data_IF_517153948998
#
_entry.id   IF_517153948998
#
_cell.length_a   1.000
_cell.length_b   1.000
_cell.length_c   1.000
_cell.angle_alpha   90.00
_cell.angle_beta   90.00
_cell.angle_gamma   90.00
#
_symmetry.space_group_name_H-M   'P 1'
#
loop_
_entity.id
_entity.type
_entity.pdbx_description
1 polymer ?
#
# COMPACT_ATOMS: atom_id res chain seq x y z
N UNK A 1 12.61 -1.34 -16.33
CA UNK A 1 12.28 -1.39 -17.63
C UNK A 1 10.76 -1.24 -17.68
N UNK A 2 10.39 -0.68 -18.45
CA UNK A 2 8.67 -0.78 -18.33
C UNK A 2 7.67 -1.98 -18.98
N UNK A 3 6.58 -2.30 -18.69
CA UNK A 3 6.06 -3.08 -19.17
C UNK A 3 4.83 -3.67 -18.81
N UNK A 4 3.58 -4.06 -19.74
CA UNK A 4 2.48 -4.26 -19.60
C UNK A 4 2.30 -5.36 -19.26
N UNK A 5 1.18 -5.78 -18.43
CA UNK A 5 0.89 -7.57 -18.19
C UNK A 5 -0.31 -7.58 -19.38
N UNK A 6 -0.18 -8.66 -20.14
CA UNK A 6 -1.72 -9.18 -21.04
C UNK A 6 -1.95 -10.48 -20.51
N UNK A 7 -3.00 -10.86 -20.39
CA UNK A 7 -3.76 -12.40 -20.69
C UNK A 7 -4.55 -12.61 -21.93
N UNK A 8 -3.45 -13.50 -23.21
CA UNK A 8 -4.37 -13.44 -24.27
C UNK A 8 -5.05 -14.37 -24.06
N UNK A 9 -5.52 -15.40 -23.05
CA UNK A 9 -6.24 -16.56 -23.03
C UNK A 9 -7.32 -16.52 -22.29
N UNK A 10 -7.56 -15.80 -21.89
CA UNK A 10 -8.48 -15.72 -20.50
C UNK A 10 -8.94 -17.08 -20.31
N UNK A 11 -9.43 -17.94 -18.72
CA UNK A 11 -10.02 -19.15 -18.50
C UNK A 11 -11.36 -18.45 -17.97
N UNK A 12 -12.42 -19.52 -18.64
CA UNK A 12 -13.52 -18.87 -18.27
C UNK A 12 -14.20 -19.84 -17.55
N UNK A 13 -13.34 -20.30 -16.10
CA UNK A 13 -13.60 -20.89 -14.83
C UNK A 13 -13.67 -19.97 -14.25
N UNK A 14 -15.49 -19.81 -13.37
CA UNK A 14 -14.93 -19.31 -11.87
C UNK A 14 -14.55 -19.20 -11.22
N UNK A 15 -13.42 -18.00 -10.38
CA UNK A 15 -13.26 -18.33 -9.63
C UNK A 15 -13.64 -19.03 -8.33
N UNK A 16 -15.03 -18.98 -7.88
CA UNK A 16 -15.71 -19.70 -6.86
C UNK A 16 -15.76 -21.42 -6.66
N UNK A 17 -15.57 -21.58 -8.28
CA UNK A 17 -15.65 -23.26 -8.64
C UNK A 17 -13.84 -23.78 -8.45
N UNK A 18 -13.22 -22.84 -8.41
CA UNK A 18 -11.66 -23.77 -8.20
C UNK A 18 -11.52 -23.64 -6.77
N UNK A 19 -10.61 -24.91 -6.59
CA UNK A 19 -10.20 -25.14 -5.13
C UNK A 19 -9.17 -24.91 -4.71
N UNK A 20 -9.07 -24.55 -3.29
CA UNK A 20 -8.41 -23.53 -2.65
C UNK A 20 -6.70 -24.47 -2.60
N UNK A 21 -5.40 -23.59 -2.60
CA UNK A 21 -4.43 -24.12 -2.63
C UNK A 21 -3.66 -23.54 -1.61
N UNK A 22 -2.34 -23.53 -1.02
CA UNK A 22 -1.80 -22.22 0.13
C UNK A 22 -0.80 -21.52 -0.83
N UNK A 23 -1.15 -21.22 -2.23
CA UNK A 23 -0.30 -20.26 -2.59
C UNK A 23 -1.90 -19.36 -3.60
N UNK A 24 -2.66 -19.89 -3.40
CA UNK A 24 -4.07 -19.59 -4.18
C UNK A 24 -5.35 -20.63 -4.38
N UNK A 25 -5.74 -20.73 -5.60
CA UNK A 25 -6.34 -21.66 -5.79
C UNK A 25 -6.08 -22.84 -7.55
N UNK A 26 -6.42 -24.00 -7.91
CA UNK A 26 -6.53 -24.78 -8.52
C UNK A 26 -7.12 -25.02 -9.51
N UNK A 27 -6.93 -24.25 -10.62
CA UNK A 27 -8.04 -24.41 -11.75
C UNK A 27 -8.57 -25.72 -11.97
N UNK A 28 -9.23 -26.95 -12.38
CA UNK A 28 -9.49 -28.18 -12.76
C UNK A 28 -9.37 -27.63 -14.26
N UNK A 29 -9.78 -26.59 -15.43
CA UNK A 29 -10.44 -26.81 -16.93
C UNK A 29 -8.89 -26.50 -17.25
N UNK A 30 -7.75 -25.02 -16.43
CA UNK A 30 -6.58 -25.14 -17.07
C UNK A 30 -5.69 -26.19 -16.54
N UNK A 31 -6.11 -26.63 -15.41
CA UNK A 31 -5.00 -27.42 -14.47
C UNK A 31 -3.71 -26.40 -14.11
N UNK A 32 -3.73 -25.33 -13.63
CA UNK A 32 -2.85 -24.31 -13.03
C UNK A 32 -3.61 -23.84 -11.51
N UNK A 33 -2.23 -23.60 -11.21
CA UNK A 33 -2.34 -23.11 -9.91
C UNK A 33 -2.32 -21.15 -9.97
N UNK A 34 -3.82 -20.71 -9.90
CA UNK A 34 -3.79 -19.34 -9.99
C UNK A 34 -3.70 -18.83 -8.83
N UNK A 35 -3.07 -17.49 -8.98
CA UNK A 35 -2.16 -17.11 -8.06
C UNK A 35 -3.67 -15.39 -8.06
N UNK A 36 -3.94 -15.01 -6.63
CA UNK A 36 -4.89 -13.67 -6.25
C UNK A 36 -3.37 -12.53 -6.57
N UNK A 37 -3.65 -11.59 -7.35
CA UNK A 37 -3.07 -10.11 -7.49
C UNK A 37 -3.96 -9.30 -7.44
N UNK A 38 -5.19 -9.39 -6.93
CA UNK A 38 -6.02 -8.13 -6.98
C UNK A 38 -6.00 -7.20 -5.91
N UNK A 39 -5.67 -7.85 -4.65
CA UNK A 39 -5.15 -7.03 -3.58
C UNK A 39 -3.55 -6.64 -3.17
N UNK A 40 -2.83 -7.11 -4.54
CA UNK A 40 -1.38 -6.81 -4.20
C UNK A 40 -0.69 -5.56 -4.72
N UNK A 41 -0.30 -4.25 -3.97
CA UNK A 41 0.14 -3.69 -4.83
C UNK A 41 1.11 -3.49 -5.80
N UNK A 42 1.40 -2.80 -6.80
CA UNK A 42 1.65 -2.73 -8.08
C UNK A 42 3.42 -3.00 -8.11
N UNK A 43 4.19 -2.58 -6.88
CA UNK A 43 5.68 -3.36 -6.59
C UNK A 43 5.71 -4.93 -6.25
N UNK A 44 4.47 -5.06 -6.13
CA UNK A 44 4.65 -6.73 -5.61
C UNK A 44 4.54 -7.66 -6.40
N UNK A 45 3.31 -7.10 -7.55
CA UNK A 45 2.45 -7.90 -8.59
C UNK A 45 4.16 -7.80 -9.38
N UNK A 46 4.87 -6.67 -9.95
CA UNK A 46 6.11 -6.28 -10.70
C UNK A 46 7.01 -7.65 -10.01
N UNK A 47 7.60 -7.74 -8.72
CA UNK A 47 8.50 -8.79 -7.69
C UNK A 47 7.70 -10.22 -8.27
N UNK A 48 6.86 -10.50 -7.97
CA UNK A 48 6.15 -11.76 -7.95
C UNK A 48 5.84 -12.43 -9.66
N UNK A 49 5.65 -11.15 -10.77
CA UNK A 49 5.78 -12.07 -11.95
C UNK A 49 7.17 -12.23 -12.18
N UNK A 50 8.26 -11.52 -12.33
CA UNK A 50 9.40 -11.39 -12.46
C UNK A 50 10.27 -12.99 -11.56
N UNK A 51 9.91 -13.21 -10.98
CA UNK A 51 10.31 -14.32 -10.50
C UNK A 51 9.72 -15.70 -10.97
N UNK A 52 8.96 -15.82 -11.62
CA UNK A 52 8.13 -17.13 -12.05
C UNK A 52 7.86 -16.87 -13.64
N UNK A 53 8.29 -18.15 -14.31
CA UNK A 53 7.69 -18.16 -15.81
C UNK A 53 6.74 -19.26 -15.73
N UNK A 54 5.55 -18.57 -16.82
CA UNK A 54 4.66 -19.79 -16.58
C UNK A 54 3.25 -19.84 -15.53
N UNK A 55 3.07 -18.41 -14.91
CA UNK A 55 2.20 -17.99 -14.31
C UNK A 55 0.87 -17.57 -14.27
N UNK A 56 -0.42 -18.38 -13.88
CA UNK A 56 -1.64 -17.84 -14.16
C UNK A 56 -2.18 -17.25 -12.71
N UNK A 57 -2.94 -16.19 -12.97
CA UNK A 57 -2.83 -14.96 -12.18
C UNK A 57 -4.75 -14.42 -12.12
N UNK A 58 -4.99 -13.84 -11.01
CA UNK A 58 -6.36 -12.97 -11.04
C UNK A 58 -5.75 -11.74 -11.07
N UNK A 59 -6.59 -10.68 -12.10
CA UNK A 59 -6.33 -9.32 -11.88
C UNK A 59 -7.48 -8.45 -11.99
N UNK A 60 -7.33 -7.26 -11.87
CA UNK A 60 -8.28 -6.33 -12.39
C UNK A 60 -7.78 -5.36 -13.12
N UNK A 61 -8.95 -5.00 -14.11
CA UNK A 61 -8.65 -3.88 -15.77
C UNK A 61 -7.48 -3.48 -15.38
N UNK A 62 -7.38 -2.29 -14.43
CA UNK A 62 -6.87 -1.63 -14.14
C UNK A 62 -5.21 -1.90 -14.34
N UNK A 63 -5.16 -3.21 -13.16
CA UNK A 63 -3.74 -3.89 -12.79
C UNK A 63 -3.46 -4.69 -14.91
N UNK A 64 -4.11 -4.54 -15.25
CA UNK A 64 -3.25 -5.30 -16.59
C UNK A 64 -2.78 -3.59 -17.60
N UNK A 65 -3.91 -2.81 -17.28
CA UNK A 65 -3.65 -1.24 -18.16
C UNK A 65 -2.47 -0.62 -17.81
N UNK A 66 -2.02 -1.00 -16.75
CA UNK A 66 -0.84 -0.36 -15.48
C UNK A 66 0.23 -0.68 -16.45
N UNK A 67 1.36 0.47 -16.30
CA UNK A 67 2.62 0.20 -16.54
C UNK A 67 3.60 -0.28 -15.58
N UNK A 68 4.26 -1.09 -15.25
CA UNK A 68 5.34 -1.85 -14.50
C UNK A 68 6.32 -1.44 -14.86
N UNK A 69 6.91 -0.83 -13.55
CA UNK A 69 8.75 -0.30 -13.65
C UNK A 69 9.26 -1.48 -12.72
N UNK A 70 10.20 -2.57 -13.40
CA UNK A 70 10.94 -3.40 -12.69
C UNK A 70 12.53 -1.97 -12.12
N UNK A 71 12.17 -1.59 -11.04
CA UNK A 71 13.64 -0.87 -10.35
C UNK A 71 14.09 -2.49 -10.28
N UNK A 72 15.79 -2.49 -10.50
CA UNK A 72 16.55 -3.68 -10.32
C UNK A 72 17.26 -3.05 -8.94
N UNK A 73 16.44 -3.35 -7.49
CA UNK A 73 17.23 -2.82 -6.31
C UNK A 73 18.33 -3.97 -6.37
N UNK A 74 19.36 -3.47 -7.15
CA UNK A 74 20.58 -3.73 -6.72
C UNK A 74 21.43 -3.23 -5.56
N UNK A 75 20.58 -4.05 -4.55
CA UNK A 75 21.13 -3.18 -3.19
C UNK A 75 22.72 -3.76 -2.57
N UNK A 76 23.22 -4.34 -3.80
CA UNK A 76 24.37 -4.86 -3.66
C UNK A 76 25.66 -3.82 -4.21
N UNK A 77 25.34 -2.61 -4.42
CA UNK A 77 26.62 -1.38 -4.60
C UNK A 77 26.92 -0.89 -3.34
N UNK A 78 26.32 -0.89 -2.50
CA UNK A 78 27.09 -0.99 -0.75
C UNK A 78 27.97 -2.07 0.00
N UNK A 79 27.66 -2.99 -0.62
CA UNK A 79 28.18 -4.17 -0.04
C UNK A 79 30.01 -4.26 -0.68
N UNK A 80 30.23 -3.16 -1.06
CA UNK A 80 31.82 -3.26 -1.79
C UNK A 80 32.73 -2.41 -0.87
N UNK A 81 32.18 -1.83 0.40
CA UNK A 81 33.21 -1.19 1.57
C UNK A 81 33.02 -1.80 2.76
N UNK A 82 33.51 -3.02 3.06
CA UNK A 82 33.47 -3.65 4.28
C UNK A 82 34.13 -4.85 4.17
N UNK A 83 35.44 -5.33 2.87
CA UNK A 83 36.47 -6.11 3.45
C UNK A 83 37.80 -5.84 4.13
N UNK A 84 37.77 -4.87 5.14
CA UNK A 84 38.44 -3.99 5.88
C UNK A 84 38.47 -3.80 6.94
N UNK A 85 37.69 -4.59 8.21
CA UNK A 85 37.12 -4.47 9.27
C UNK A 85 37.22 -5.58 10.53
N UNK A 86 37.89 -6.80 9.28
CA UNK A 86 37.00 -8.26 9.76
C UNK A 86 38.51 -8.93 10.81
N UNK A 87 38.59 -7.97 11.64
CA UNK A 87 39.70 -8.58 12.73
C UNK A 87 39.77 -8.02 14.85
N UNK A 88 38.24 -7.74 14.50
CA UNK A 88 38.21 -7.03 15.75
C UNK A 88 36.81 -7.42 15.95
N UNK A 89 36.44 -8.72 17.11
CA UNK A 89 35.59 -8.88 17.81
C UNK A 89 35.80 -10.46 18.06
N UNK A 90 36.57 -10.82 18.71
CA UNK A 90 37.46 -11.46 19.38
C UNK A 90 36.97 -11.06 20.85
N UNK A 91 36.95 -11.90 21.65
CA UNK A 91 36.14 -11.43 23.44
C UNK A 91 34.81 -11.22 23.63
N UNK A 92 33.82 -11.30 23.42
CA UNK A 92 32.36 -10.79 24.06
C UNK A 92 31.70 -12.14 24.73
N UNK A 93 32.23 -12.33 26.23
CA UNK A 93 31.86 -13.53 26.74
C UNK A 93 30.31 -13.08 27.28
N UNK A 94 29.78 -14.11 27.35
CA UNK A 94 28.26 -13.92 27.55
C UNK A 94 28.11 -13.80 29.03
N UNK A 95 28.08 -12.40 29.60
CA UNK A 95 27.76 -12.09 30.80
C UNK A 95 26.06 -12.11 30.96
N UNK A 96 25.93 -13.22 31.91
CA UNK A 96 24.81 -13.64 32.47
C UNK A 96 24.12 -12.40 33.25
N UNK A 97 23.25 -11.95 33.02
CA UNK A 97 22.45 -11.20 33.44
C UNK A 97 22.01 -11.66 35.04
N UNK A 98 22.43 -11.21 35.98
CA UNK A 98 21.90 -11.11 37.44
C UNK A 98 20.22 -11.03 37.86
N UNK A 99 19.53 -11.71 38.29
CA UNK A 99 18.11 -11.73 38.29
C UNK A 99 18.18 -11.15 39.44
N UNK A 100 18.32 -9.42 39.85
CA UNK A 100 18.23 -8.61 40.61
C UNK A 100 17.05 -8.66 40.90
N UNK A 101 16.55 -9.73 42.10
CA UNK A 101 15.14 -9.45 42.77
C UNK A 101 15.13 -8.25 43.25
N UNK A 102 15.00 -7.23 42.04
CA UNK A 102 14.24 -5.53 43.10
C UNK A 102 12.22 -5.54 43.91
N UNK A 103 12.83 -5.74 45.62
CA UNK A 103 11.89 -6.05 46.29
C UNK A 103 11.01 -4.69 45.90
N UNK A 104 9.89 -4.59 45.68
CA UNK A 104 9.07 -3.54 44.94
C UNK A 104 8.76 -2.95 46.57
N UNK A 105 9.25 -1.60 46.69
CA UNK A 105 8.50 -0.97 47.86
C UNK A 105 7.82 -0.20 47.66
N UNK A 106 6.39 -0.52 47.73
CA UNK A 106 5.35 0.50 47.45
C UNK A 106 5.77 2.10 48.33
N UNK A 107 6.07 3.24 47.87
CA UNK A 107 6.05 4.44 48.58
C UNK A 107 4.85 5.43 47.28
N UNK A 108 3.36 5.40 47.58
CA UNK A 108 2.84 6.38 47.41
C UNK A 108 3.09 7.87 47.78
N UNK A 109 3.28 8.31 47.12
CA UNK A 109 3.19 9.74 47.18
C UNK A 109 2.38 10.32 46.00
N UNK A 110 1.38 11.37 46.30
CA UNK A 110 0.06 11.71 45.99
C UNK A 110 0.49 13.17 45.15
N UNK A 111 0.13 13.12 44.46
CA UNK A 111 -0.35 14.77 43.61
C UNK A 111 0.66 16.11 43.77
N UNK A 112 0.91 16.62 42.41
CA UNK A 112 1.39 18.02 42.24
C UNK A 112 2.59 18.55 42.71
N UNK A 113 3.36 19.08 41.67
CA UNK A 113 3.70 20.37 41.51
C UNK A 113 3.68 20.04 39.95
N UNK A 114 3.51 21.34 39.06
CA UNK A 114 3.53 21.36 37.63
C UNK A 114 5.05 21.59 37.11
N UNK A 115 5.35 20.80 36.01
CA UNK A 115 6.51 21.44 34.91
C UNK A 115 5.59 21.43 34.19
N UNK A 116 4.65 23.19 33.81
CA UNK A 116 4.64 23.70 32.86
C UNK A 116 5.80 23.70 31.64
N UNK A 117 5.96 22.79 31.14
CA UNK A 117 6.93 23.10 29.53
C UNK A 117 5.67 23.30 28.70
N UNK A 118 5.68 24.49 28.72
CA UNK A 118 4.84 25.31 27.80
C UNK A 118 5.73 24.86 26.48
N UNK A 119 5.37 24.05 25.91
CA UNK A 119 5.68 23.51 24.33
C UNK A 119 4.71 24.17 23.58
N UNK A 120 4.98 25.43 23.09
CA UNK A 120 4.54 26.23 22.37
C UNK A 120 4.59 25.51 20.69
N UNK A 121 3.94 24.62 20.86
CA UNK A 121 3.34 23.37 19.76
C UNK A 121 2.46 24.74 19.02
N UNK A 122 2.95 25.53 18.09
CA UNK A 122 2.44 26.44 17.14
C UNK A 122 1.74 25.18 16.19
N UNK A 123 0.43 25.21 16.29
CA UNK A 123 -0.76 24.36 16.35
C UNK A 123 -1.01 24.37 14.37
N UNK A 124 0.32 23.74 14.22
CA UNK A 124 0.29 23.87 12.60
C UNK A 124 -0.50 22.96 11.56
N UNK A 125 -1.27 22.33 12.23
CA UNK A 125 -2.25 21.04 11.83
C UNK A 125 -3.62 21.15 12.24
N UNK A 126 -4.58 20.73 11.48
CA UNK A 126 -6.25 20.29 11.73
C UNK A 126 -6.63 19.43 12.07
N UNK A 127 -7.43 18.73 12.61
CA UNK A 127 -8.12 17.85 12.81
C UNK A 127 -9.25 17.85 12.10
N UNK A 128 -9.33 17.19 11.13
CA UNK A 128 -10.80 16.39 10.18
C UNK A 128 -10.96 15.14 10.59
N UNK A 129 -12.38 14.76 10.70
CA UNK A 129 -13.03 14.19 11.24
C UNK A 129 -14.42 13.71 10.89
N UNK A 130 -14.78 12.50 10.69
CA UNK A 130 -15.93 11.84 10.29
C UNK A 130 -16.49 10.57 10.61
N UNK A 131 -17.70 10.23 9.79
CA UNK A 131 -18.03 9.00 10.20
C UNK A 131 -18.19 8.44 8.17
N UNK A 132 -17.89 7.16 8.35
CA UNK A 132 -17.91 6.50 6.73
C UNK A 132 -19.31 5.39 7.16
N UNK A 133 -19.84 5.75 6.64
CA UNK A 133 -21.19 4.81 5.61
C UNK A 133 -21.21 4.26 4.81
N UNK A 134 -22.13 3.31 4.45
CA UNK A 134 -22.45 2.95 2.89
C UNK A 134 -23.97 3.54 2.96
N UNK A 135 -24.59 3.15 1.62
CA UNK A 135 -25.84 3.57 1.24
C UNK A 135 -27.25 3.43 2.46
N UNK A 136 -27.02 2.12 2.72
CA UNK A 136 -28.21 2.32 4.04
C UNK A 136 -27.56 2.49 5.56
N UNK A 137 -26.50 3.64 5.86
CA UNK A 137 -26.21 4.24 6.28
C UNK A 137 -25.93 3.49 8.03
N UNK A 138 -25.22 1.95 7.10
CA UNK A 138 -24.54 1.03 7.93
C UNK A 138 -23.65 1.91 7.75
N UNK A 139 -22.75 2.09 9.21
CA UNK A 139 -21.37 2.18 9.80
C UNK A 139 -20.13 1.58 8.78
N UNK A 140 -19.02 1.85 8.42
CA UNK A 140 -17.90 1.41 7.38
C UNK A 140 -16.89 0.58 8.48
N UNK A 141 -16.75 -0.35 9.29
CA UNK A 141 -15.68 0.04 9.77
C UNK A 141 -14.15 -0.64 9.35
N UNK A 142 -12.91 0.03 9.25
CA UNK A 142 -11.51 -0.43 8.89
C UNK A 142 -11.79 0.79 7.62
N UNK A 143 -12.73 1.47 7.24
CA UNK A 143 -12.23 2.02 5.71
C UNK A 143 -11.09 3.06 5.75
N UNK A 144 -10.70 3.00 4.90
CA UNK A 144 -9.44 3.67 4.58
C UNK A 144 -9.18 5.23 4.74
N UNK A 145 -8.81 6.44 4.82
CA UNK A 145 -9.07 7.19 4.95
C UNK A 145 -7.51 8.08 4.48
N UNK A 146 -6.75 8.67 3.44
CA UNK A 146 -5.83 8.58 2.53
C UNK A 146 -5.55 10.35 2.64
N UNK A 147 -5.22 11.08 2.71
CA UNK A 147 -4.46 12.21 2.01
C UNK A 147 -3.82 12.27 0.71
N UNK A 148 -4.35 12.84 0.02
CA UNK A 148 -3.28 12.32 -1.75
C UNK A 148 -2.24 13.30 -1.56
N UNK A 149 -1.16 12.73 -2.23
CA UNK A 149 0.14 12.69 -2.26
C UNK A 149 1.07 13.30 -1.20
N UNK A 150 0.11 12.84 -0.11
CA UNK A 150 1.21 12.57 1.47
C UNK A 150 0.81 11.38 1.96
N UNK A 151 1.38 10.95 3.30
CA UNK A 151 1.81 9.68 3.67
C UNK A 151 0.77 9.76 4.83
N UNK A 152 -0.04 10.78 4.89
CA UNK A 152 -0.69 10.78 5.83
C UNK A 152 -2.32 10.19 5.42
N UNK A 153 -2.47 9.04 6.76
CA UNK A 153 -3.94 8.13 6.82
C UNK A 153 -4.35 7.98 7.99
N UNK A 154 -5.29 7.66 7.71
CA UNK A 154 -5.92 6.63 9.33
C UNK A 154 -7.12 5.90 8.72
N UNK A 155 -7.63 5.01 9.94
CA UNK A 155 -8.76 4.18 9.49
C UNK A 155 -9.72 4.55 10.47
N UNK A 156 -10.84 4.39 9.71
CA UNK A 156 -12.52 4.21 10.50
C UNK A 156 -12.31 3.27 11.82
N UNK A 157 -12.55 3.58 13.06
CA UNK A 157 -13.18 2.64 13.89
C UNK A 157 -14.27 1.43 14.28
N UNK A 158 -14.33 0.89 15.27
CA UNK A 158 -15.56 -0.29 14.96
C UNK A 158 -16.93 0.84 14.67
N UNK A 159 -17.25 1.77 15.45
CA UNK A 159 -18.78 2.76 14.96
C UNK A 159 -18.10 3.67 13.85
N UNK A 160 -17.00 3.12 12.64
CA UNK A 160 -16.88 4.00 12.02
C UNK A 160 -16.57 5.37 11.72
N UNK A 161 -15.96 6.01 12.44
CA UNK A 161 -15.60 7.20 13.02
C UNK A 161 -14.24 7.45 12.63
N UNK A 162 -13.53 8.51 12.28
CA UNK A 162 -12.29 8.82 11.88
C UNK A 162 -11.28 9.77 12.14
N UNK A 163 -10.36 10.24 12.46
CA UNK A 163 -10.02 11.56 12.39
C UNK A 163 -8.36 11.40 11.98
N UNK A 164 -7.78 12.20 11.19
CA UNK A 164 -6.98 12.60 10.37
C UNK A 164 -6.45 14.52 10.27
N UNK A 165 -5.20 14.62 10.77
CA UNK A 165 -4.30 15.76 10.87
C UNK A 165 -3.96 16.06 9.44
N UNK A 166 -4.20 17.20 9.18
CA UNK A 166 -3.94 18.13 7.71
C UNK A 166 -3.23 19.34 7.98
N UNK A 167 -2.21 19.43 7.73
CA UNK A 167 -0.78 20.41 8.07
C UNK A 167 -1.46 21.77 7.11
N UNK A 168 -1.37 22.71 7.75
CA UNK A 168 -2.19 24.00 7.68
C UNK A 168 -1.36 24.25 6.06
N UNK A 169 -0.20 24.30 6.13
CA UNK A 169 0.56 24.18 5.13
C UNK A 169 0.16 23.75 3.73
N UNK A 170 -0.45 22.59 3.84
CA UNK A 170 -1.34 21.40 2.90
C UNK A 170 -2.22 22.24 1.85
N UNK A 171 -3.55 22.88 3.03
CA UNK A 171 -4.42 23.71 2.89
C UNK A 171 -4.65 25.00 2.09
N UNK A 172 -3.41 25.38 1.60
CA UNK A 172 -2.64 26.54 0.86
C UNK A 172 -3.13 26.14 -0.70
N UNK A 173 -3.15 24.84 -0.86
CA UNK A 173 -3.24 24.10 -2.08
C UNK A 173 -4.99 23.08 -2.09
N UNK A 174 -5.50 22.74 -3.45
CA UNK A 174 -6.69 21.93 -3.36
C UNK A 174 -6.06 20.42 -2.59
N UNK A 175 -6.58 20.41 -1.65
CA UNK A 175 -6.16 18.94 -0.85
C UNK A 175 -7.72 17.79 -1.30
N UNK A 176 -7.14 16.96 -1.03
CA UNK A 176 -7.86 15.80 -1.54
C UNK A 176 -7.91 14.88 -0.44
N UNK A 177 -9.04 13.94 0.24
CA UNK A 177 -8.96 12.87 1.10
C UNK A 177 -9.66 11.47 -0.22
N UNK A 178 -9.02 10.92 -0.52
CA UNK A 178 -9.85 9.40 -0.53
C UNK A 178 -9.47 8.44 0.09
N UNK A 179 -11.29 7.92 0.31
CA UNK A 179 -12.11 7.32 1.37
C UNK A 179 -11.83 5.73 0.17
N UNK A 180 -11.60 5.13 1.05
CA UNK A 180 -11.89 3.35 0.35
C UNK A 180 -12.11 2.48 1.34
N UNK A 181 -12.83 1.64 0.66
CA UNK A 181 -13.49 0.16 1.52
C UNK A 181 -13.44 -1.02 0.83
N UNK A 182 -13.06 -2.30 1.00
CA UNK A 182 -13.15 -3.09 0.09
C UNK A 182 -15.16 -3.53 -0.70
N UNK A 183 -14.75 -4.25 -1.61
CA UNK A 183 -16.70 -3.77 -2.25
C UNK A 183 -17.40 -2.89 -2.27
N UNK A 184 -16.52 -2.11 -1.95
CA UNK A 184 -17.21 -0.20 -2.59
C UNK A 184 -16.22 0.64 -3.38
N UNK A 185 -16.97 1.77 -3.92
CA UNK A 185 -16.37 2.88 -4.89
C UNK A 185 -15.47 3.71 -4.22
N UNK A 186 -14.15 3.58 -4.71
CA UNK A 186 -13.41 4.77 -3.83
C UNK A 186 -14.20 6.12 -4.28
N UNK A 187 -14.31 6.94 -2.85
CA UNK A 187 -14.67 7.76 -2.85
C UNK A 187 -13.75 9.32 -2.64
N UNK A 188 -13.51 10.08 -3.74
CA UNK A 188 -12.66 11.59 -3.52
C UNK A 188 -13.40 12.80 -3.03
N UNK A 189 -12.87 12.86 -1.75
CA UNK A 189 -13.41 14.48 -0.88
C UNK A 189 -12.58 15.78 -0.99
N UNK A 190 -12.99 17.21 -1.48
CA UNK A 190 -12.12 18.17 -1.62
C UNK A 190 -12.24 18.55 -0.25
N UNK A 191 -11.18 18.70 0.31
CA UNK A 191 -11.07 19.30 2.32
C UNK A 191 -11.56 20.92 1.47
N UNK A 192 -12.36 21.46 2.71
CA UNK A 192 -12.38 22.37 2.76
C UNK A 192 -12.78 23.50 3.65
N UNK A 193 -11.96 24.53 4.07
CA UNK A 193 -10.61 25.08 5.23
C UNK A 193 -12.33 25.38 6.29
N UNK A 194 -13.29 26.15 5.85
CA UNK A 194 -14.33 26.50 6.98
C UNK A 194 -14.93 25.13 6.78
N UNK A 195 -14.77 23.94 6.26
CA UNK A 195 -15.76 22.83 6.68
C UNK A 195 -14.92 22.01 7.61
N UNK A 196 -13.87 22.01 8.08
CA UNK A 196 -12.78 20.77 8.31
C UNK A 196 -13.37 20.61 9.80
N UNK A 197 -13.27 21.57 10.49
CA UNK A 197 -13.44 21.26 12.16
C UNK A 197 -15.50 20.58 12.16
N UNK A 198 -15.79 20.77 10.96
CA UNK A 198 -16.93 20.24 11.17
C UNK A 198 -17.40 18.69 11.36
N UNK A 199 -18.06 17.84 12.11
CA UNK A 199 -17.75 16.27 12.15
C UNK A 199 -19.00 15.85 10.41
N UNK A 200 -18.27 15.18 9.71
CA UNK A 200 -18.45 14.81 8.06
C UNK A 200 -19.32 13.65 8.41
N UNK A 201 -20.46 13.60 7.11
CA UNK A 201 -20.90 11.62 6.70
C UNK A 201 -20.49 12.05 5.72
N UNK A 202 -19.78 10.72 5.27
CA UNK A 202 -19.47 10.20 3.79
C UNK A 202 -19.68 8.67 3.69
N UNK A 203 -20.97 8.93 2.73
CA UNK A 203 -21.64 7.84 2.41
C UNK A 203 -20.69 6.87 1.27
N UNK A 204 -20.58 5.91 1.11
CA UNK A 204 -19.88 4.97 0.30
C UNK A 204 -20.90 4.17 -0.98
N UNK A 205 -20.82 4.30 -1.81
CA UNK A 205 -21.61 3.66 -3.12
C UNK A 205 -21.43 1.72 -2.93
N UNK A 206 -21.73 0.95 -2.71
CA UNK A 206 -21.20 -0.41 -3.15
C UNK A 206 -20.96 0.02 -4.81
N UNK A 207 -20.10 -1.54 -5.23
CA UNK A 207 -19.09 -1.61 -6.61
C UNK A 207 -20.25 -2.61 -6.72
N UNK A 208 -21.59 -2.34 -7.78
CA UNK A 208 -22.61 -3.29 -8.36
C UNK A 208 -21.30 -3.70 -9.76
N UNK A 209 -20.31 -3.30 -9.69
CA UNK A 209 -19.08 -3.96 -10.72
C UNK A 209 -18.50 -5.47 -10.32
N UNK A 210 -19.66 -5.84 -10.82
CA UNK A 210 -18.86 -7.26 -11.18
C UNK A 210 -17.49 -7.08 -11.60
N UNK A 211 -17.05 -7.53 -10.88
CA UNK A 211 -15.24 -7.26 -11.09
C UNK A 211 -14.83 -8.27 -12.48
N UNK A 212 -14.62 -7.59 -13.63
CA UNK A 212 -14.97 -8.50 -14.75
C UNK A 212 -13.40 -9.19 -14.70
N UNK A 213 -13.27 -10.05 -14.16
CA UNK A 213 -12.48 -11.13 -13.70
C UNK A 213 -11.60 -11.92 -15.08
N UNK A 214 -10.82 -11.13 -15.70
CA UNK A 214 -10.06 -11.77 -16.57
C UNK A 214 -9.16 -12.40 -16.17
N UNK A 215 -9.50 -14.27 -16.02
CA UNK A 215 -8.13 -14.79 -15.10
C UNK A 215 -7.83 -15.72 -16.97
N UNK A 216 -6.45 -16.03 -17.16
CA UNK A 216 -5.80 -16.31 -18.03
C UNK A 216 -4.65 -16.47 -18.05
N UNK A 217 -4.22 -16.75 -19.28
CA UNK A 217 -2.56 -17.17 -19.69
C UNK A 217 -1.95 -15.66 -19.44
N UNK A 218 -0.71 -15.24 -19.07
CA UNK A 218 -0.26 -14.03 -19.33
C UNK A 218 1.25 -14.34 -20.71
N UNK A 219 1.06 -13.38 -21.20
CA UNK A 219 2.12 -13.44 -22.79
C UNK A 219 2.83 -11.76 -22.37
N UNK A 220 4.19 -11.88 -21.65
CA UNK A 220 5.72 -10.96 -22.18
C UNK A 220 6.07 -11.09 -23.37
N UNK A 221 6.47 -9.98 -24.04
CA UNK A 221 7.13 -9.94 -24.98
C UNK A 221 8.55 -9.17 -24.44
N UNK A 222 9.81 -9.57 -24.51
CA UNK A 222 11.05 -9.01 -24.55
C UNK A 222 11.18 -8.16 -25.50
N UNK A 223 11.82 -7.15 -25.08
CA UNK A 223 12.59 -5.84 -26.25
C UNK A 223 13.75 -7.05 -27.05
N UNK A 224 13.49 -6.77 -28.19
CA UNK A 224 14.84 -7.96 -28.90
C UNK A 224 16.02 -6.99 -28.08
N UNK A 225 17.24 -8.09 -27.90
CA UNK A 225 18.67 -7.42 -27.38
C UNK A 225 19.12 -5.52 -28.33
N UNK A 226 18.67 -5.79 -29.27
CA UNK A 226 18.93 -4.91 -30.23
C UNK A 226 17.98 -3.13 -30.15
N UNK A 227 16.55 -3.37 -29.91
CA UNK A 227 16.19 -2.59 -28.96
C UNK A 227 16.20 -2.08 -27.60
N UNK A 228 16.93 -2.96 -26.88
CA UNK A 228 17.39 -2.63 -26.04
C UNK A 228 18.77 -1.30 -25.90
N UNK A 229 19.69 -2.34 -27.28
CA UNK A 229 20.58 -0.82 -27.50
C UNK A 229 20.33 0.49 -28.24
N UNK A 230 19.20 0.37 -29.09
CA UNK A 230 18.55 1.66 -29.54
C UNK A 230 18.21 2.49 -28.53
N UNK A 231 17.51 1.76 -27.85
CA UNK A 231 16.63 2.83 -26.50
C UNK A 231 18.03 3.59 -25.50
N UNK A 232 19.25 2.96 -25.60
CA UNK A 232 20.63 3.92 -24.74
C UNK A 232 20.55 5.13 -25.32
N UNK A 233 20.47 5.15 -26.84
CA UNK A 233 20.89 6.27 -27.22
C UNK A 233 19.40 7.35 -28.02
N UNK A 234 18.51 6.70 -27.88
CA UNK A 234 17.10 7.93 -27.96
C UNK A 234 17.30 8.93 -26.64
N UNK A 235 17.47 10.36 -27.22
CA UNK A 235 17.40 11.61 -26.22
C UNK A 235 16.01 11.67 -26.00
N UNK A 236 16.22 12.66 -24.31
CA UNK A 236 14.77 13.15 -23.46
C UNK A 236 14.02 13.85 -24.14
N UNK A 237 14.17 14.34 -25.83
CA UNK A 237 13.46 15.16 -26.03
C UNK A 237 12.07 14.34 -27.04
N UNK A 238 12.19 13.19 -27.71
CA UNK A 238 11.21 12.22 -27.94
C UNK A 238 9.82 11.81 -27.28
N UNK A 239 9.54 12.84 -26.09
CA UNK A 239 9.00 12.15 -25.13
C UNK A 239 7.15 12.99 -24.93
N UNK A 240 6.43 13.76 -26.10
CA UNK A 240 5.62 14.18 -26.44
C UNK A 240 5.00 13.26 -27.64
N UNK A 241 4.01 12.84 -27.55
CA UNK A 241 3.25 11.71 -28.65
C UNK A 241 3.38 10.63 -28.37
N UNK A 242 3.18 10.44 -27.73
CA UNK A 242 1.87 8.40 -27.72
C UNK A 242 1.19 8.96 -26.14
#
# INVERSE_FOLDING_TARGET
MKYTIDIPKPCDEGWQNMTPTQKGRFCASCQKEVIDFTQLSSSDIARKIKSRKNLCGRFTKDQLQQNYTTSSQNNLSRLGIALGLGSIIAVAQPSFAQEKNIKVQIEQDIVDKGLKKKITTKNDSILFSGTVLDDQNLTLPGANIIQLNKTHRTQADFEGNFSIFIHKEDLKNDVFLEITYTGFKNKKIKLIKEEAYKKHKINLEFSDELTEVYVGYVYYSRPNIFQRFLNLFRSKENKRHF
#
